data_IF_164303342009
#
_entry.id   IF_164303342009
#
_cell.length_a   1.000
_cell.length_b   1.000
_cell.length_c   1.000
_cell.angle_alpha   90.00
_cell.angle_beta   90.00
_cell.angle_gamma   90.00
#
_symmetry.space_group_name_H-M   'P 1'
#
loop_
_entity.id
_entity.type
_entity.pdbx_description
1 polymer ?
#
# COMPACT_ATOMS: atom_id res chain seq x y z
N UNK A 1 -5.19 -3.69 -18.13
CA UNK A 1 -5.80 -4.47 -17.13
C UNK A 1 -5.56 -3.88 -15.48
N UNK A 2 -4.83 -3.51 -15.40
CA UNK A 2 -3.99 -2.92 -14.31
C UNK A 2 -5.40 -1.31 -13.60
N UNK A 3 -5.14 -1.14 -14.65
CA UNK A 3 -5.46 0.46 -14.74
C UNK A 3 -7.23 0.17 -14.06
N UNK A 4 -7.94 -0.85 -14.86
CA UNK A 4 -9.54 -1.29 -14.79
C UNK A 4 -9.61 -1.78 -13.16
N UNK A 5 -8.69 -2.30 -12.70
CA UNK A 5 -8.69 -2.85 -11.17
C UNK A 5 -8.83 -1.70 -10.45
N UNK A 6 -7.79 -0.64 -10.86
CA UNK A 6 -7.81 0.27 -9.86
C UNK A 6 -8.85 0.89 -10.13
N UNK A 7 -9.61 1.56 -11.56
CA UNK A 7 -10.52 1.80 -11.27
C UNK A 7 -11.79 1.18 -10.81
N UNK A 8 -12.01 0.31 -10.25
CA UNK A 8 -13.01 -0.51 -10.35
C UNK A 8 -12.55 -0.59 -8.41
N UNK A 9 -12.01 0.11 -7.91
CA UNK A 9 -11.28 0.11 -6.85
C UNK A 9 -11.25 -1.18 -5.65
N UNK A 10 -10.40 -1.91 -7.19
CA UNK A 10 -10.03 -3.51 -6.36
C UNK A 10 -8.73 -3.58 -6.16
N UNK A 11 -7.93 -2.80 -6.67
CA UNK A 11 -6.77 -2.48 -6.21
C UNK A 11 -6.39 -1.02 -5.70
N UNK A 12 -5.24 -0.34 -5.39
CA UNK A 12 -4.53 0.76 -5.32
C UNK A 12 -3.50 0.79 -6.38
N UNK A 13 -3.21 2.41 -6.82
CA UNK A 13 -1.90 2.54 -7.22
C UNK A 13 -1.22 3.63 -6.33
N UNK A 14 0.42 3.10 -5.92
CA UNK A 14 0.85 3.82 -5.04
C UNK A 14 1.80 4.62 -5.95
N UNK A 15 1.93 6.08 -5.64
CA UNK A 15 3.13 6.53 -5.98
C UNK A 15 4.19 7.11 -5.15
N UNK A 16 5.63 6.88 -5.22
CA UNK A 16 6.29 6.81 -4.36
C UNK A 16 7.65 7.71 -4.76
N UNK A 17 8.09 8.20 -3.85
CA UNK A 17 9.82 8.48 -4.33
C UNK A 17 11.09 8.04 -4.05
N UNK A 18 11.66 7.79 -5.20
CA UNK A 18 12.60 6.82 -5.84
C UNK A 18 13.29 6.93 -4.50
N UNK A 19 14.11 6.33 -3.99
CA UNK A 19 15.10 6.26 -2.72
C UNK A 19 16.58 6.66 -3.33
N UNK A 20 16.44 6.04 -4.67
CA UNK A 20 18.31 5.91 -5.26
C UNK A 20 17.86 7.65 -6.36
N UNK A 21 17.12 7.63 -7.02
CA UNK A 21 16.83 8.54 -8.06
C UNK A 21 15.99 9.93 -7.58
N UNK A 22 15.45 10.09 -6.43
CA UNK A 22 14.51 11.26 -6.11
C UNK A 22 12.74 11.05 -7.32
N UNK A 23 12.76 10.32 -8.40
CA UNK A 23 12.19 10.44 -9.27
C UNK A 23 10.56 9.52 -8.74
N UNK A 24 9.37 9.76 -9.15
CA UNK A 24 7.98 9.38 -9.04
C UNK A 24 8.35 7.69 -9.23
N UNK A 25 8.05 6.47 -8.50
CA UNK A 25 7.61 5.49 -8.75
C UNK A 25 6.44 5.03 -8.76
N UNK A 26 6.05 4.04 -9.51
CA UNK A 26 4.49 3.36 -9.63
C UNK A 26 4.34 2.33 -9.18
N UNK A 27 3.43 1.82 -8.32
CA UNK A 27 3.35 0.35 -8.45
C UNK A 27 1.71 0.09 -8.07
N UNK A 28 1.32 -0.96 -8.07
CA UNK A 28 -0.33 -1.50 -7.98
C UNK A 28 -0.20 -2.44 -7.08
N UNK A 29 -1.02 -2.06 -6.04
CA UNK A 29 -0.81 -3.15 -4.60
C UNK A 29 -2.58 -3.28 -4.51
N UNK A 30 -2.47 -4.76 -3.69
CA UNK A 30 -3.91 -4.79 -2.92
C UNK A 30 -3.47 -4.11 -1.67
N UNK A 31 -5.53 -3.61 -0.86
CA UNK A 31 -5.41 -2.92 0.01
C UNK A 31 -6.46 -3.39 1.03
N UNK A 32 -6.58 -3.08 2.26
CA UNK A 32 -8.13 -3.36 2.92
C UNK A 32 -8.15 -1.87 3.45
N UNK A 33 -9.14 -1.93 3.65
CA UNK A 33 -10.05 -0.18 4.73
C UNK A 33 -9.82 -0.76 6.18
N UNK A 34 -8.60 0.52 6.45
CA UNK A 34 -8.05 0.61 7.95
C UNK A 34 -9.67 1.26 8.52
N UNK A 35 -9.68 2.65 8.78
CA UNK A 35 -11.22 3.63 8.87
C UNK A 35 -11.23 4.38 7.44
N UNK A 36 -11.89 5.29 7.48
CA UNK A 36 -12.91 6.39 6.55
C UNK A 36 -10.96 6.99 5.82
N UNK A 37 -10.17 7.09 6.41
CA UNK A 37 -9.05 7.74 6.00
C UNK A 37 -7.53 7.34 5.75
N UNK A 38 -8.04 5.93 6.32
CA UNK A 38 -6.60 4.94 6.10
C UNK A 38 -6.64 3.52 5.29
N UNK A 39 -5.47 2.73 4.97
CA UNK A 39 -5.57 1.55 3.94
C UNK A 39 -4.53 0.98 4.71
N UNK A 40 -4.72 -0.11 4.86
CA UNK A 40 -3.24 -0.84 4.78
C UNK A 40 -3.20 -1.73 3.76
N UNK A 41 -1.46 -1.71 3.63
CA UNK A 41 -1.05 -2.50 2.61
C UNK A 41 0.29 -3.05 2.41
N UNK A 42 0.64 -4.17 2.17
CA UNK A 42 1.81 -5.17 2.41
C UNK A 42 2.55 -5.51 1.05
N UNK A 43 3.63 -5.68 1.37
CA UNK A 43 4.73 -5.76 -0.03
C UNK A 43 4.68 -7.88 0.42
N UNK A 44 4.80 -8.38 -0.78
CA UNK A 44 4.89 -10.06 -0.93
C UNK A 44 6.61 -9.87 -0.38
N UNK A 45 7.49 -9.13 -0.56
CA UNK A 45 8.23 -9.45 -0.34
C UNK A 45 9.45 -8.16 0.82
N UNK A 46 10.63 -8.60 0.97
CA UNK A 46 11.37 -7.35 2.17
C UNK A 46 12.13 -6.43 0.40
N UNK A 47 12.29 -6.99 -0.45
CA UNK A 47 12.90 -6.20 -1.11
C UNK A 47 12.18 -5.26 -2.46
N UNK A 48 10.77 -5.43 -2.23
CA UNK A 48 9.78 -4.86 -3.12
C UNK A 48 9.99 -3.07 -2.65
N UNK A 49 10.44 -2.51 -4.38
CA UNK A 49 10.45 -1.06 -4.86
C UNK A 49 9.65 0.16 -3.63
N UNK A 50 8.74 0.00 -3.69
CA UNK A 50 7.65 1.09 -3.63
C UNK A 50 7.77 0.68 -2.31
N UNK A 51 8.15 -0.25 -1.03
CA UNK A 51 7.72 -0.37 0.03
C UNK A 51 9.50 -0.09 1.21
N UNK A 52 10.42 -0.22 -0.24
CA UNK A 52 11.63 -0.04 0.51
C UNK A 52 11.71 2.24 0.35
N UNK A 53 11.21 2.49 -0.91
CA UNK A 53 10.97 3.95 -0.85
C UNK A 53 9.80 4.57 0.17
N UNK A 54 9.17 3.98 0.64
CA UNK A 54 8.31 4.12 1.60
C UNK A 54 9.08 4.15 2.84
N UNK A 55 9.82 3.09 3.61
CA UNK A 55 10.72 3.36 3.97
C UNK A 55 11.93 4.63 4.20
N UNK A 56 11.92 5.20 3.05
CA UNK A 56 13.14 6.08 2.78
C UNK A 56 12.61 7.84 2.91
N UNK A 57 11.01 7.58 2.66
CA UNK A 57 10.47 8.74 2.43
C UNK A 57 8.91 8.48 2.47
N UNK A 58 7.83 8.68 3.52
CA UNK A 58 6.84 8.06 4.22
C UNK A 58 5.96 8.87 3.16
N UNK A 59 6.22 9.92 2.43
CA UNK A 59 5.04 10.63 1.50
C UNK A 59 4.76 10.25 0.59
N UNK A 60 3.37 9.25 -0.36
CA UNK A 60 2.67 9.18 -1.31
C UNK A 60 1.52 9.58 -1.60
N UNK A 61 1.35 9.11 -3.03
CA UNK A 61 0.32 9.31 -3.43
C UNK A 61 -0.47 8.33 -3.82
N UNK A 62 -1.92 8.22 -3.60
CA UNK A 62 -2.90 6.90 -3.62
C UNK A 62 -3.87 7.39 -5.06
N UNK A 63 -4.21 6.52 -5.58
CA UNK A 63 -4.98 6.43 -6.87
C UNK A 63 -6.18 5.40 -6.53
N UNK A 64 -6.87 5.18 -6.13
CA UNK A 64 -8.27 3.94 -6.24
C UNK A 64 -9.83 4.16 -6.50
N UNK A 65 -10.45 3.57 -7.38
CA UNK A 65 -12.00 4.36 -7.64
C UNK A 65 -11.82 5.38 -8.21
N UNK A 66 -11.14 6.10 -8.55
CA UNK A 66 -11.31 7.17 -9.28
C UNK A 66 -10.80 8.48 -8.41
N UNK A 67 -10.72 8.25 -7.13
CA UNK A 67 -10.03 9.19 -6.84
C UNK A 67 -8.66 9.11 -6.10
N UNK A 68 -7.93 10.14 -6.14
CA UNK A 68 -6.65 10.48 -5.95
C UNK A 68 -6.34 11.04 -4.44
N UNK A 69 -5.39 10.57 -4.04
CA UNK A 69 -4.97 11.76 -2.62
C UNK A 69 -4.06 11.18 -1.93
N UNK A 70 -3.29 12.49 -1.36
CA UNK A 70 -1.82 12.39 -0.31
C UNK A 70 -2.08 11.62 0.60
N UNK A 71 -1.17 10.65 0.74
CA UNK A 71 -0.76 10.30 2.51
C UNK A 71 0.85 9.86 2.90
N UNK A 72 0.52 9.47 4.21
CA UNK A 72 1.69 8.88 5.10
C UNK A 72 2.09 7.72 5.23
N UNK A 73 2.47 7.21 5.19
CA UNK A 73 2.80 5.88 5.21
C UNK A 73 3.68 5.82 6.51
N UNK A 74 2.83 4.31 7.70
CA UNK A 74 3.73 4.15 8.68
C UNK A 74 3.93 2.59 8.70
N UNK A 75 4.94 2.45 8.74
CA UNK A 75 5.30 1.13 9.17
C UNK A 75 4.38 0.60 9.77
N UNK A 76 3.73 -0.62 9.98
CA UNK A 76 3.33 -1.77 10.88
C UNK A 76 4.29 -3.27 11.59
N UNK A 77 4.18 -3.20 12.82
CA UNK A 77 5.23 -4.08 13.22
C UNK A 77 3.91 -5.06 14.09
N UNK A 78 4.26 -6.45 14.46
CA UNK A 78 3.85 -7.19 15.71
C UNK A 78 2.51 -7.52 14.94
N UNK A 79 1.27 -7.22 15.77
CA UNK A 79 0.36 -7.54 15.62
C UNK A 79 -0.47 -6.99 14.75
N UNK A 80 -0.18 -5.70 14.80
CA UNK A 80 -0.89 -4.33 13.51
C UNK A 80 -0.30 -5.08 12.17
N UNK A 81 0.98 -5.53 12.04
CA UNK A 81 1.20 -6.11 11.13
C UNK A 81 0.51 -7.31 10.57
N UNK A 82 -0.05 -8.32 11.27
CA UNK A 82 -0.54 -9.67 11.68
C UNK A 82 -1.71 -9.16 11.21
N UNK A 83 -2.53 -8.11 11.73
CA UNK A 83 -3.98 -7.82 11.25
C UNK A 83 -4.10 -7.36 10.08
N UNK A 84 -3.24 -6.66 9.54
CA UNK A 84 -2.72 -5.93 8.02
C UNK A 84 -2.75 -7.30 7.13
N UNK A 85 -1.89 -8.05 7.44
CA UNK A 85 -2.36 -9.45 6.18
C UNK A 85 -3.23 -10.18 6.55
N UNK A 86 -3.76 -10.59 7.45
CA UNK A 86 -4.91 -11.11 7.87
C UNK A 86 -6.25 -10.46 6.84
N UNK A 87 -6.18 -9.34 7.34
CA UNK A 87 -7.49 -8.49 6.52
C UNK A 87 -6.93 -8.62 4.90
N UNK A 88 -6.01 -8.65 4.17
CA UNK A 88 -5.62 -8.62 2.82
C UNK A 88 -5.74 -10.06 2.41
N UNK A 89 -5.62 -11.10 3.31
CA UNK A 89 -5.73 -12.52 2.58
C UNK A 89 -7.34 -12.35 2.87
N UNK A 90 -8.13 -12.10 3.92
CA UNK A 90 -9.41 -12.20 3.88
C UNK A 90 -10.53 -11.39 2.70
N UNK A 91 -9.39 -10.60 2.00
CA UNK A 91 -10.19 -9.36 1.17
C UNK A 91 -10.24 -10.26 -0.53
N UNK A 92 -8.47 -10.89 -0.77
CA UNK A 92 -8.11 -11.76 -2.05
C UNK A 92 -7.97 -12.64 -2.10
N UNK A 93 -8.05 -13.50 -0.80
CA UNK A 93 -7.93 -15.27 -0.85
C UNK A 93 -6.19 -15.24 -0.77
N UNK A 94 -6.24 -16.82 -1.04
CA UNK A 94 -4.88 -17.45 -0.70
C UNK A 94 -3.77 -16.57 -1.37
N UNK A 95 -3.64 -16.32 -2.62
CA UNK A 95 -2.49 -15.76 -2.94
C UNK A 95 -2.12 -14.59 -2.17
N UNK A 96 -2.72 -14.07 -1.25
CA UNK A 96 -1.86 -12.69 -0.32
C UNK A 96 -1.62 -13.66 0.49
N UNK A 97 -1.61 -14.54 1.12
CA UNK A 97 -0.55 -14.82 2.41
C UNK A 97 0.87 -14.87 2.50
N UNK A 98 1.22 -14.57 0.91
CA UNK A 98 2.77 -13.81 0.78
C UNK A 98 2.83 -13.09 1.17
N UNK A 99 2.12 -11.98 1.36
CA UNK A 99 2.44 -10.57 1.64
C UNK A 99 2.77 -10.80 3.28
N UNK A 100 2.78 -11.82 4.04
CA UNK A 100 3.99 -11.76 5.53
C UNK A 100 5.26 -11.30 5.62
N UNK A 101 5.71 -12.21 4.12
CA UNK A 101 6.78 -12.23 3.80
C UNK A 101 7.62 -10.49 4.06
N UNK A 102 6.96 -9.44 3.20
CA UNK A 102 7.47 -8.43 3.47
C UNK A 102 6.45 -7.11 4.53
N UNK A 103 7.46 -5.89 4.53
CA UNK A 103 6.80 -4.82 4.96
C UNK A 103 5.77 -4.79 4.76
N UNK A 104 4.77 -4.25 6.15
CA UNK A 104 3.30 -3.70 5.36
C UNK A 104 3.08 -2.22 6.17
N UNK A 105 2.11 -1.42 5.75
CA UNK A 105 1.91 0.03 5.81
C UNK A 105 0.64 0.52 6.03
N UNK A 106 0.29 1.23 7.49
CA UNK A 106 -0.90 2.14 7.13
C UNK A 106 -0.71 3.36 5.91
N UNK A 107 -1.82 3.54 5.13
CA UNK A 107 -1.38 4.50 4.14
C UNK A 107 -2.28 5.71 4.85
N UNK A 108 -2.36 6.62 5.52
CA UNK A 108 -3.05 7.65 6.42
C UNK A 108 -3.18 8.87 5.53
N UNK A 109 -4.73 9.35 4.95
CA UNK A 109 -4.67 10.10 4.65
C UNK A 109 -4.07 11.66 5.04
N UNK A 110 -3.10 12.36 4.21
CA UNK A 110 -2.50 13.58 4.61
C UNK A 110 -3.19 14.72 4.79
N UNK A 111 -3.93 14.71 2.87
CA UNK A 111 -4.93 16.13 2.81
C UNK A 111 -6.10 16.34 3.51
N UNK A 112 -6.46 17.53 3.72
CA UNK A 112 -7.62 17.58 4.82
C UNK A 112 -9.09 17.49 4.23
#
# INVERSE_FOLDING_TARGET
MEDDLVAWGRVLRIVTTGRVTGRAARAVVGFAERDGRAVVVAAGSPDAAWALNLLAAPACRVTVAGASWTAEARPLAGEEHAAAVRDLVLKYGTPAEGLGAGPSFELRRADA
#
